data_IF_192653424326
#
_entry.id   IF_192653424326
#
_cell.length_a   1.000
_cell.length_b   1.000
_cell.length_c   1.000
_cell.angle_alpha   90.00
_cell.angle_beta   90.00
_cell.angle_gamma   90.00
#
_symmetry.space_group_name_H-M   'P 1'
#
loop_
_entity.id
_entity.type
_entity.pdbx_description
1 polymer ?
#
# COMPACT_ATOMS: atom_id res chain seq x y z
N UNK A 1 -29.63 2.46 -28.37
CA UNK A 1 -28.34 1.91 -27.99
C UNK A 1 -27.63 3.50 -27.18
N UNK A 2 -27.79 3.40 -25.63
CA UNK A 2 -27.07 4.37 -24.66
C UNK A 2 -25.31 3.88 -24.78
N UNK A 3 -24.56 4.90 -24.52
CA UNK A 3 -22.85 4.60 -25.55
C UNK A 3 -22.41 4.14 -23.95
N UNK A 4 -21.63 3.44 -24.28
CA UNK A 4 -20.52 2.61 -22.84
C UNK A 4 -19.54 3.76 -22.29
N UNK A 5 -20.01 4.57 -21.31
CA UNK A 5 -19.05 5.61 -20.51
C UNK A 5 -17.82 4.32 -19.93
N UNK A 6 -16.62 4.89 -20.06
CA UNK A 6 -15.39 3.90 -19.56
C UNK A 6 -15.47 3.74 -18.25
N UNK A 7 -15.55 2.50 -17.67
CA UNK A 7 -15.06 2.20 -16.05
C UNK A 7 -14.45 3.15 -15.28
N UNK A 8 -14.97 4.50 -14.74
CA UNK A 8 -14.41 4.82 -13.34
C UNK A 8 -15.58 3.84 -12.12
N UNK A 9 -14.72 3.52 -12.00
CA UNK A 9 -15.23 2.75 -10.80
C UNK A 9 -14.53 3.72 -9.28
N UNK A 10 -15.66 4.59 -8.81
CA UNK A 10 -15.43 5.74 -7.91
C UNK A 10 -15.43 4.31 -6.43
N UNK A 11 -14.55 4.18 -5.69
CA UNK A 11 -14.29 3.46 -4.36
C UNK A 11 -15.51 3.70 -3.56
N UNK A 12 -16.74 2.93 -3.67
CA UNK A 12 -18.09 3.17 -2.78
C UNK A 12 -18.16 3.79 -1.84
N UNK A 13 -19.11 4.83 -1.59
CA UNK A 13 -18.87 5.43 0.07
C UNK A 13 -20.64 5.67 -0.01
N UNK A 14 -20.60 4.87 1.79
CA UNK A 14 -22.08 4.56 2.19
C UNK A 14 -23.34 5.37 1.66
N UNK A 15 -23.99 5.21 0.92
CA UNK A 15 -23.83 3.97 0.18
C UNK A 15 -23.35 2.63 0.05
N UNK A 16 -21.89 2.51 -0.03
CA UNK A 16 -21.64 0.94 0.19
C UNK A 16 -19.92 1.64 0.71
N UNK A 17 -19.48 1.52 2.03
CA UNK A 17 -18.46 2.44 2.30
C UNK A 17 -16.82 1.45 2.67
N UNK A 18 -16.02 2.41 1.82
CA UNK A 18 -14.23 2.19 2.18
C UNK A 18 -14.35 3.47 3.07
N UNK A 19 -14.37 3.29 4.12
CA UNK A 19 -14.28 4.18 5.42
C UNK A 19 -12.68 4.62 5.40
N UNK A 20 -11.64 3.85 5.29
CA UNK A 20 -10.08 4.52 5.25
C UNK A 20 -9.47 4.82 3.46
N UNK A 21 -9.00 5.71 3.65
CA UNK A 21 -8.38 6.33 2.32
C UNK A 21 -7.05 6.53 2.25
N UNK A 22 -6.14 5.88 2.00
CA UNK A 22 -4.47 4.98 1.82
C UNK A 22 -3.89 5.94 0.60
N UNK A 23 -3.61 7.40 1.27
CA UNK A 23 -2.63 8.19 -0.07
C UNK A 23 -0.92 7.66 -0.05
N UNK A 24 -1.20 6.55 -0.97
CA UNK A 24 0.03 6.76 -1.36
C UNK A 24 0.31 4.72 -1.96
N UNK A 25 0.37 4.34 -3.13
CA UNK A 25 0.63 3.30 -3.71
C UNK A 25 1.79 2.48 -3.60
N UNK A 26 2.60 3.23 -2.76
CA UNK A 26 3.92 2.27 -2.31
C UNK A 26 3.78 1.38 -1.25
N UNK A 27 5.10 0.44 -0.44
CA UNK A 27 4.83 -0.50 0.12
C UNK A 27 4.16 -0.06 1.16
N UNK A 28 4.54 1.08 1.84
CA UNK A 28 4.25 1.60 3.15
C UNK A 28 2.29 1.19 3.05
N UNK A 29 2.11 1.76 2.25
CA UNK A 29 0.64 1.76 2.06
C UNK A 29 0.06 0.35 1.20
N UNK A 30 0.48 -0.18 0.79
CA UNK A 30 -0.38 -1.16 0.26
C UNK A 30 -0.01 -2.71 1.61
N UNK A 31 1.06 -2.95 2.20
CA UNK A 31 0.86 -2.91 3.42
C UNK A 31 -0.19 -3.41 4.49
N UNK A 32 0.04 -1.81 4.34
CA UNK A 32 -1.33 -1.07 5.62
C UNK A 32 -2.81 -1.78 4.60
N UNK A 33 -3.05 -1.87 3.55
CA UNK A 33 -3.77 -2.24 3.02
C UNK A 33 -4.54 -3.33 3.17
N UNK A 34 -3.40 -4.42 2.88
CA UNK A 34 -2.98 -5.81 3.35
C UNK A 34 -3.41 -6.26 4.39
N UNK A 35 -2.75 -5.35 5.72
CA UNK A 35 -3.27 -5.34 7.09
C UNK A 35 -4.81 -5.25 8.05
N UNK A 36 -5.18 -3.75 6.99
CA UNK A 36 -6.60 -3.88 7.28
C UNK A 36 -6.99 -4.96 6.91
N UNK A 37 -7.34 -5.76 6.22
CA UNK A 37 -7.99 -7.35 5.21
C UNK A 37 -8.64 -8.07 6.25
N UNK A 38 -10.02 -8.35 6.48
CA UNK A 38 -10.93 -7.83 5.22
C UNK A 38 -12.20 -6.60 4.97
N UNK A 39 -11.59 -5.32 6.17
CA UNK A 39 -11.67 -4.59 5.51
C UNK A 39 -11.74 -3.42 4.21
N UNK A 40 -12.97 -3.13 3.84
CA UNK A 40 -12.45 -2.43 2.47
C UNK A 40 -11.93 -1.00 2.50
N UNK A 41 -10.89 -1.17 1.97
CA UNK A 41 -10.08 0.22 1.73
C UNK A 41 -9.85 1.07 0.36
N UNK A 42 -9.98 2.02 -0.04
CA UNK A 42 -9.46 2.97 -1.28
C UNK A 42 -7.62 3.00 -0.78
N UNK A 43 -7.46 2.91 -2.26
CA UNK A 43 -5.90 3.00 -2.18
C UNK A 43 -5.58 3.95 -3.61
N UNK A 44 -4.94 5.32 -3.41
CA UNK A 44 -4.91 5.93 -3.67
C UNK A 44 -3.54 6.86 -4.49
N UNK A 45 -3.10 6.35 -5.27
CA UNK A 45 -2.10 6.39 -6.04
C UNK A 45 -1.32 7.62 -7.12
N UNK A 46 -0.62 8.21 -7.08
CA UNK A 46 -0.38 9.54 -8.22
C UNK A 46 0.03 8.94 -9.48
N UNK A 47 0.65 7.57 -9.73
CA UNK A 47 0.88 6.72 -10.94
C UNK A 47 -0.12 5.50 -11.03
N UNK A 48 0.45 4.47 -11.89
CA UNK A 48 -0.30 3.07 -11.81
C UNK A 48 1.17 2.42 -10.58
N UNK A 49 0.12 1.34 -9.93
CA UNK A 49 0.82 0.54 -9.07
C UNK A 49 2.23 -0.24 -9.80
N UNK A 50 3.07 0.02 -8.19
CA UNK A 50 4.74 -0.24 -9.15
C UNK A 50 5.37 0.38 -9.84
N UNK A 51 5.00 1.44 -10.10
CA UNK A 51 5.81 2.53 -11.02
C UNK A 51 5.82 4.25 -10.41
N UNK A 52 5.24 4.48 -9.74
CA UNK A 52 5.14 5.62 -9.36
C UNK A 52 5.50 5.98 -8.02
N UNK A 53 5.87 4.80 -6.85
CA UNK A 53 6.12 5.25 -5.60
C UNK A 53 8.28 4.73 -5.99
N UNK A 54 8.67 5.64 -5.16
CA UNK A 54 10.11 4.54 -4.72
C UNK A 54 10.58 3.35 -4.24
N UNK A 55 9.29 2.76 -3.67
CA UNK A 55 9.38 1.24 -3.46
C UNK A 55 9.61 0.36 -4.44
N UNK A 56 9.16 0.45 -5.96
CA UNK A 56 9.38 0.21 -6.87
C UNK A 56 10.76 -0.27 -7.32
N UNK A 57 11.30 1.12 -7.16
CA UNK A 57 12.83 1.30 -7.66
C UNK A 57 13.85 1.36 -6.72
N UNK A 58 13.75 0.33 -5.38
CA UNK A 58 14.39 -0.17 -4.15
C UNK A 58 15.60 -1.39 -4.48
N UNK A 59 16.56 -0.95 -4.53
CA UNK A 59 17.63 -1.83 -5.52
C UNK A 59 18.34 -2.50 -3.99
N UNK A 60 18.32 -2.36 -3.07
CA UNK A 60 18.91 -2.79 -1.86
C UNK A 60 17.78 -3.81 -0.73
N UNK A 61 18.42 -4.41 0.26
CA UNK A 61 17.23 -5.19 1.13
C UNK A 61 16.62 -4.45 1.76
N UNK A 62 15.67 -5.00 2.80
CA UNK A 62 15.07 -4.40 3.75
C UNK A 62 16.17 -5.07 5.27
N UNK A 63 16.16 -3.90 6.15
CA UNK A 63 17.23 -4.57 7.34
C UNK A 63 16.39 -5.18 8.34
N UNK A 64 16.68 -6.18 9.03
CA UNK A 64 15.85 -6.91 9.86
C UNK A 64 16.74 -7.90 11.12
N UNK A 65 16.48 -7.37 12.27
CA UNK A 65 17.11 -8.55 13.14
C UNK A 65 17.02 -10.22 13.48
N UNK A 66 17.52 -10.94 12.04
CA UNK A 66 17.18 -12.47 11.55
C UNK A 66 18.29 -12.98 11.68
N UNK A 67 19.32 -12.55 11.61
CA UNK A 67 20.60 -13.77 11.27
C UNK A 67 21.11 -14.14 12.90
N UNK A 68 21.58 -15.07 13.24
CA UNK A 68 22.21 -15.54 14.46
C UNK A 68 22.91 -15.04 15.70
N UNK A 69 22.57 -14.53 16.86
CA UNK A 69 23.21 -13.73 17.48
C UNK A 69 23.21 -12.34 16.82
N UNK A 70 21.72 -11.65 15.94
CA UNK A 70 21.47 -10.54 15.89
C UNK A 70 20.61 -10.29 16.83
N UNK A 71 20.06 -8.98 17.11
CA UNK A 71 19.43 -8.35 18.28
C UNK A 71 18.78 -7.27 17.79
N UNK A 72 17.46 -6.97 18.48
CA UNK A 72 16.65 -5.80 18.44
C UNK A 72 17.96 -4.61 18.88
N UNK A 73 18.07 -4.74 20.38
CA UNK A 73 18.62 -3.90 20.97
C UNK A 73 20.54 -3.20 20.21
N UNK A 74 20.85 -4.20 19.20
CA UNK A 74 21.84 -4.04 18.52
C UNK A 74 21.66 -2.97 17.20
N UNK A 75 20.94 -3.70 16.33
CA UNK A 75 20.01 -2.97 15.37
C UNK A 75 19.04 -2.20 15.69
N UNK A 76 19.03 -1.09 16.94
CA UNK A 76 18.60 -0.18 17.30
C UNK A 76 19.49 1.15 17.62
N UNK A 77 20.81 0.32 18.14
CA UNK A 77 22.26 1.17 18.31
C UNK A 77 23.44 1.56 17.58
N UNK A 78 22.48 1.04 16.55
CA UNK A 78 22.88 1.46 14.62
C UNK A 78 22.52 2.96 14.29
#
# INVERSE_FOLDING_TARGET
>A
MPARQPDLFPPQSWTGIDDVVIVGGGLAGLFCALKLSPRPVTVLAAAPIGQGASSAWAQAGIAAAVSEGDTVEKHLAD
#
